data_IF_778344573757
#
_entry.id   IF_778344573757
#
_cell.length_a   1.000
_cell.length_b   1.000
_cell.length_c   1.000
_cell.angle_alpha   90.00
_cell.angle_beta   90.00
_cell.angle_gamma   90.00
#
_symmetry.space_group_name_H-M   'P 1'
#
loop_
_entity.id
_entity.type
_entity.pdbx_description
1 polymer ?
#
# COMPACT_ATOMS: atom_id res chain seq x y z
N UNK A 1 3.69 -15.31 -5.27
CA UNK A 1 4.60 -13.89 -4.76
C UNK A 1 3.81 -13.80 -3.49
N UNK A 2 4.44 -12.98 -2.64
CA UNK A 2 4.36 -12.29 -1.24
C UNK A 2 4.91 -10.90 -1.39
N UNK A 3 3.55 -10.04 -1.42
CA UNK A 3 3.73 -8.83 -0.94
C UNK A 3 3.24 -8.22 0.19
N UNK A 4 3.84 -7.38 0.80
CA UNK A 4 3.77 -6.39 1.73
C UNK A 4 3.21 -4.71 1.44
N UNK A 5 2.34 -4.03 2.03
CA UNK A 5 2.35 -2.91 2.09
C UNK A 5 2.00 -1.73 3.53
N UNK A 6 2.61 -1.56 4.32
CA UNK A 6 2.49 -0.90 5.32
C UNK A 6 3.07 0.68 5.30
N UNK A 7 2.08 1.86 6.15
CA UNK A 7 2.07 2.88 6.14
C UNK A 7 3.13 2.80 7.98
N UNK A 8 4.18 3.43 7.69
CA UNK A 8 5.17 3.63 8.83
C UNK A 8 4.90 4.08 9.74
N UNK A 9 4.60 5.55 9.42
CA UNK A 9 4.20 7.08 9.93
C UNK A 9 5.44 7.74 10.59
N UNK A 10 6.22 7.35 9.14
CA UNK A 10 7.82 7.83 9.93
C UNK A 10 8.95 6.42 9.95
N UNK A 11 9.47 6.26 9.37
CA UNK A 11 10.64 4.81 9.17
C UNK A 11 11.40 4.78 10.05
N UNK A 12 12.20 6.11 10.61
CA UNK A 12 13.61 6.38 11.44
C UNK A 12 13.00 5.79 12.58
N UNK A 13 11.56 6.16 13.60
CA UNK A 13 10.96 6.17 14.14
C UNK A 13 9.86 4.57 14.39
N UNK A 14 9.30 3.86 12.94
CA UNK A 14 9.11 2.58 13.22
C UNK A 14 10.42 1.43 13.15
N UNK A 15 11.46 1.68 13.18
CA UNK A 15 12.40 0.93 13.11
C UNK A 15 12.88 0.47 14.63
N UNK A 16 13.04 1.89 15.69
CA UNK A 16 13.10 1.34 17.15
C UNK A 16 12.02 0.92 17.33
N UNK A 17 11.09 0.34 17.06
CA UNK A 17 9.69 -0.08 17.63
C UNK A 17 9.39 -1.76 16.84
N UNK A 18 10.94 -1.79 15.72
CA UNK A 18 10.25 -3.63 15.88
C UNK A 18 10.00 -3.57 14.22
N UNK A 19 10.46 -2.88 13.70
CA UNK A 19 9.83 -2.94 11.85
C UNK A 19 11.27 -3.87 11.37
N UNK A 20 12.42 -3.46 11.54
CA UNK A 20 13.29 -4.32 10.94
C UNK A 20 12.66 -6.08 11.49
N UNK A 21 12.40 -6.57 12.69
CA UNK A 21 12.22 -7.92 12.98
C UNK A 21 10.89 -8.00 11.76
N UNK A 22 9.75 -7.63 11.84
CA UNK A 22 8.69 -7.90 10.91
C UNK A 22 9.43 -7.92 9.21
N UNK A 23 10.11 -7.00 9.15
CA UNK A 23 10.61 -7.09 7.44
C UNK A 23 11.27 -8.17 7.09
N UNK A 24 12.21 -8.92 8.12
CA UNK A 24 12.88 -9.88 8.26
C UNK A 24 12.25 -11.25 7.84
N UNK A 25 10.80 -11.64 8.97
CA UNK A 25 10.51 -12.23 9.14
C UNK A 25 9.50 -13.01 8.39
N UNK A 26 8.92 -11.63 7.56
CA UNK A 26 8.28 -11.98 6.67
C UNK A 26 8.54 -12.04 5.21
N UNK A 27 9.98 -12.09 4.98
CA UNK A 27 10.46 -12.14 3.89
C UNK A 27 10.13 -11.55 2.63
N UNK A 28 9.11 -10.51 2.48
CA UNK A 28 7.97 -10.15 1.11
C UNK A 28 9.06 -10.64 0.04
N UNK A 29 8.43 -10.89 -1.69
CA UNK A 29 9.07 -10.60 -2.58
C UNK A 29 8.99 -8.87 -2.77
N UNK A 30 8.13 -8.02 -2.48
CA UNK A 30 7.87 -6.85 -2.83
C UNK A 30 7.28 -6.35 -1.79
N UNK A 31 8.01 -5.22 -1.04
CA UNK A 31 7.86 -4.40 0.40
C UNK A 31 7.23 -3.27 0.34
N UNK A 32 6.21 -2.43 0.38
CA UNK A 32 5.93 -1.04 -0.37
C UNK A 32 5.71 -0.14 1.58
N UNK A 33 6.07 0.81 1.39
CA UNK A 33 6.01 1.54 2.66
C UNK A 33 5.49 3.56 2.30
N UNK A 34 4.43 3.80 3.13
CA UNK A 34 4.12 5.07 3.16
C UNK A 34 4.21 5.48 3.91
N UNK A 35 4.36 6.50 4.15
CA UNK A 35 4.69 7.91 5.16
C UNK A 35 6.48 7.43 5.25
N UNK A 36 7.19 7.61 5.07
CA UNK A 36 8.98 7.73 5.37
C UNK A 36 9.33 8.55 6.26
N UNK A 37 9.01 9.72 6.04
CA UNK A 37 9.10 11.23 6.63
C UNK A 37 10.44 11.07 6.34
N UNK A 38 11.03 10.87 5.39
CA UNK A 38 12.84 10.82 5.10
C UNK A 38 12.56 11.90 3.99
N UNK A 39 14.00 12.20 3.95
CA UNK A 39 14.64 12.31 2.21
C UNK A 39 15.87 12.06 2.03
N UNK A 40 15.92 12.03 0.68
CA UNK A 40 17.13 11.44 0.30
C UNK A 40 18.25 11.54 0.95
N UNK A 41 18.64 12.36 1.08
CA UNK A 41 20.67 12.53 2.28
C UNK A 41 19.95 12.01 3.46
N UNK A 42 18.98 11.61 4.15
CA UNK A 42 18.53 10.80 5.50
C UNK A 42 18.32 9.32 5.28
N UNK A 43 18.78 8.79 3.96
CA UNK A 43 18.85 7.60 3.81
C UNK A 43 20.01 7.33 3.90
N UNK A 44 20.82 7.25 5.43
CA UNK A 44 22.22 6.79 5.84
C UNK A 44 22.77 5.24 5.59
N UNK A 45 23.92 4.99 5.56
CA UNK A 45 24.03 3.79 5.22
C UNK A 45 23.64 2.90 6.13
N UNK A 46 23.11 2.71 7.66
CA UNK A 46 22.40 2.30 8.79
C UNK A 46 21.21 1.65 8.22
N UNK A 47 20.55 2.27 7.33
CA UNK A 47 19.39 2.31 6.75
C UNK A 47 19.28 1.24 5.41
N UNK A 48 20.36 2.06 4.59
CA UNK A 48 20.86 1.06 3.27
C UNK A 48 21.04 -0.27 3.44
N UNK A 49 21.87 -0.41 4.44
CA UNK A 49 22.31 -2.15 5.00
C UNK A 49 20.74 -3.15 5.54
N UNK A 50 20.14 -2.37 6.17
CA UNK A 50 18.72 -2.92 6.48
C UNK A 50 18.00 -3.84 5.21
N UNK A 51 18.22 -3.49 4.44
CA UNK A 51 17.43 -3.25 2.60
C UNK A 51 18.48 -3.97 1.85
N UNK A 52 19.57 -4.13 2.47
CA UNK A 52 20.86 -4.49 1.18
C UNK A 52 20.64 -5.62 0.32
N UNK A 53 19.45 -6.12 0.92
CA UNK A 53 19.06 -7.89 0.03
C UNK A 53 17.83 -7.47 -0.65
N UNK A 54 17.52 -5.96 -0.94
CA UNK A 54 16.63 -5.67 -1.91
C UNK A 54 17.19 -4.78 -3.16
N UNK A 55 16.63 -4.73 -4.12
CA UNK A 55 16.52 -3.39 -4.94
C UNK A 55 15.73 -2.38 -4.28
N UNK A 56 15.95 -1.24 -4.10
CA UNK A 56 15.62 0.22 -2.61
C UNK A 56 15.09 1.09 -4.13
N UNK A 57 13.74 1.93 -4.32
CA UNK A 57 12.87 2.65 -4.57
C UNK A 57 12.34 3.56 -4.10
N UNK A 58 13.00 4.61 -3.60
CA UNK A 58 12.66 6.06 -2.50
C UNK A 58 12.00 7.40 -3.16
N UNK A 59 10.69 7.68 -2.55
CA UNK A 59 10.15 8.99 -3.57
C UNK A 59 9.83 9.80 -2.21
N UNK A 60 10.94 11.34 -1.86
CA UNK A 60 10.22 11.94 -1.19
C UNK A 60 9.33 13.31 -1.78
N UNK A 61 9.34 13.80 -0.56
CA UNK A 61 7.86 15.10 -0.78
C UNK A 61 8.96 16.07 -0.45
N UNK A 62 8.94 17.18 -1.40
CA UNK A 62 9.58 18.08 -1.60
C UNK A 62 9.37 18.91 -0.12
N UNK A 63 8.41 18.82 0.71
CA UNK A 63 8.48 19.38 2.20
C UNK A 63 9.03 18.32 2.74
N UNK A 64 10.07 18.49 3.39
CA UNK A 64 10.71 17.98 4.47
C UNK A 64 9.95 17.40 6.11
N UNK A 65 10.00 15.92 6.55
CA UNK A 65 9.87 15.03 7.35
C UNK A 65 7.86 14.80 6.82
N UNK A 66 7.52 15.36 5.49
CA UNK A 66 6.36 15.12 5.05
C UNK A 66 6.03 13.83 4.51
N UNK A 67 5.18 13.01 4.51
CA UNK A 67 4.99 12.22 3.03
C UNK A 67 5.83 11.42 2.83
N UNK A 68 6.03 11.05 1.34
CA UNK A 68 7.40 10.14 1.20
C UNK A 68 6.95 8.83 0.76
N UNK A 69 7.31 7.93 -0.26
CA UNK A 69 7.02 6.57 -0.11
C UNK A 69 7.97 5.41 -0.32
N UNK A 70 8.23 4.43 -0.42
CA UNK A 70 9.17 4.11 -0.62
C UNK A 70 8.88 2.22 -1.38
N UNK A 71 9.56 1.51 -2.39
CA UNK A 71 9.38 0.03 -2.58
C UNK A 71 10.71 -0.54 -2.45
N UNK A 72 10.98 -1.49 -1.68
CA UNK A 72 12.32 -2.78 -1.47
C UNK A 72 11.42 -3.72 -2.49
N UNK A 73 12.08 -4.23 -3.25
CA UNK A 73 11.85 -5.74 -4.35
C UNK A 73 13.16 -5.88 -4.36
N UNK A 74 12.84 -7.50 -4.04
CA UNK A 74 14.12 -8.77 -4.45
C UNK A 74 14.32 -8.98 -6.10
N UNK A 75 13.93 -8.85 -6.64
CA UNK A 75 13.58 -8.42 -8.28
C UNK A 75 13.56 -7.21 -8.88
N UNK A 76 14.73 -6.96 -9.24
CA UNK A 76 15.22 -5.56 -10.42
C UNK A 76 13.88 -5.47 -11.47
N UNK A 77 12.84 -4.56 -11.15
CA UNK A 77 11.94 -4.50 -12.11
C UNK A 77 12.68 -3.52 -13.66
N UNK A 78 11.62 -3.59 -14.88
CA UNK A 78 12.53 -3.48 -16.18
C UNK A 78 12.49 -1.68 -16.17
N UNK A 79 11.64 -1.49 -15.38
CA UNK A 79 11.49 0.68 -15.00
C UNK A 79 10.56 1.30 -13.97
N UNK A 80 11.29 2.32 -13.26
CA UNK A 80 10.38 2.60 -12.14
C UNK A 80 10.41 3.69 -12.56
N UNK A 81 9.06 4.36 -12.42
CA UNK A 81 8.42 5.56 -12.53
C UNK A 81 7.46 6.61 -11.08
N UNK A 82 8.31 7.36 -10.79
CA UNK A 82 8.17 8.31 -10.03
C UNK A 82 6.53 9.55 -9.75
N UNK A 83 6.02 9.54 -9.11
CA UNK A 83 4.24 10.53 -9.66
C UNK A 83 3.33 9.60 -10.94
N UNK A 84 3.07 10.58 -11.13
CA UNK A 84 1.74 10.71 -12.10
C UNK A 84 2.15 11.03 -13.31
N UNK A 85 2.91 11.99 -13.29
CA UNK A 85 3.24 13.09 -14.82
C UNK A 85 2.22 14.47 -14.25
N UNK A 86 2.04 14.71 -13.34
CA UNK A 86 1.22 15.85 -12.89
C UNK A 86 2.06 16.46 -11.53
N UNK A 87 2.41 17.29 -11.93
CA UNK A 87 3.33 18.59 -10.85
C UNK A 87 2.76 18.72 -9.48
N UNK A 88 1.74 19.05 -9.60
CA UNK A 88 0.99 19.25 -7.65
C UNK A 88 0.90 18.05 -6.89
N UNK A 89 0.42 16.83 -8.25
CA UNK A 89 0.77 15.79 -7.11
C UNK A 89 1.76 15.28 -6.82
N UNK A 90 3.07 15.26 -7.63
CA UNK A 90 4.45 14.49 -7.86
C UNK A 90 5.15 15.35 -6.75
N UNK A 91 4.50 16.37 -6.13
CA UNK A 91 5.82 16.97 -5.09
C UNK A 91 5.28 16.65 -4.04
N UNK A 92 4.72 15.88 -3.47
CA UNK A 92 4.27 15.14 -2.28
C UNK A 92 4.78 13.98 -2.02
N UNK A 93 5.51 13.38 -3.14
CA UNK A 93 6.77 11.72 -3.11
C UNK A 93 5.71 11.17 -2.63
N UNK A 94 4.10 10.85 -3.52
CA UNK A 94 3.16 9.75 -2.91
C UNK A 94 3.06 8.33 -3.90
N UNK A 95 3.65 8.52 -5.10
CA UNK A 95 3.40 7.22 -5.67
C UNK A 95 4.79 6.86 -6.35
N UNK A 96 4.68 5.38 -6.51
CA UNK A 96 5.86 4.41 -6.97
C UNK A 96 5.28 3.59 -7.55
N UNK A 97 6.08 3.47 -8.85
CA UNK A 97 5.58 2.86 -9.89
C UNK A 97 6.25 1.80 -9.92
N UNK A 98 6.52 0.38 -10.25
CA UNK A 98 7.70 -0.80 -10.47
C UNK A 98 6.94 -1.31 -11.91
N UNK A 99 7.66 -1.46 -12.99
CA UNK A 99 7.22 -2.42 -14.09
C UNK A 99 8.08 -3.28 -14.09
N UNK A 100 7.18 -4.74 -14.33
CA UNK A 100 8.10 -5.95 -14.09
C UNK A 100 7.16 -6.49 -15.69
N UNK A 101 8.05 -7.90 -15.98
CA UNK A 101 7.39 -8.28 -17.12
C UNK A 101 6.07 -8.46 -17.19
N UNK A 102 5.46 -9.06 -16.11
CA UNK A 102 3.61 -9.74 -16.20
C UNK A 102 2.97 -8.58 -15.79
N UNK A 103 3.27 -7.38 -15.24
CA UNK A 103 2.52 -6.38 -13.85
C UNK A 103 3.09 -5.45 -13.72
N UNK A 104 2.89 -4.15 -13.39
CA UNK A 104 2.84 -3.18 -12.50
C UNK A 104 2.41 -3.74 -11.30
N UNK A 105 3.04 -2.92 -10.56
CA UNK A 105 2.77 -2.53 -8.83
C UNK A 105 3.14 -0.76 -8.43
N UNK A 106 1.68 -0.28 -8.09
CA UNK A 106 1.98 1.01 -7.86
C UNK A 106 1.56 1.08 -6.63
N UNK A 107 2.84 1.43 -5.41
CA UNK A 107 2.89 1.95 -4.38
C UNK A 107 2.49 3.01 -4.07
N UNK A 108 1.02 3.73 -3.40
CA UNK A 108 0.39 5.10 -3.36
C UNK A 108 0.11 5.31 -1.82
N UNK A 109 0.14 6.50 -1.12
CA UNK A 109 0.03 7.35 -0.23
C UNK A 109 -0.87 8.54 -0.53
N UNK A 110 -2.05 7.68 -0.53
CA UNK A 110 -3.32 8.90 -0.61
C UNK A 110 -3.56 10.17 0.30
N UNK A 111 -3.71 10.87 -0.43
CA UNK A 111 -3.92 12.61 0.19
C UNK A 111 -5.21 12.57 1.27
N UNK A 112 -5.09 12.56 2.54
CA UNK A 112 -6.30 12.74 3.63
C UNK A 112 -6.98 14.16 3.44
N UNK A 113 -7.97 14.24 3.09
CA UNK A 113 -9.25 14.89 3.29
C UNK A 113 -8.46 16.17 4.34
N UNK A 114 -7.88 16.01 5.64
CA UNK A 114 -7.74 16.68 6.43
C UNK A 114 -9.38 16.81 7.37
N UNK A 115 -9.28 17.13 8.63
CA UNK A 115 -9.78 17.84 9.70
C UNK A 115 -10.88 18.71 8.65
N UNK A 116 -11.72 18.60 9.05
CA UNK A 116 -12.97 19.60 8.48
C UNK A 116 -12.98 19.83 6.85
N UNK A 117 -12.56 18.59 6.46
CA UNK A 117 -12.37 18.72 5.04
C UNK A 117 -11.91 19.16 4.06
N UNK A 118 -10.84 19.79 4.54
CA UNK A 118 -10.23 21.25 3.81
C UNK A 118 -9.52 20.67 2.54
N UNK A 119 -9.56 19.69 2.43
CA UNK A 119 -8.68 19.15 1.53
C UNK A 119 -9.40 18.34 0.31
N UNK A 120 -10.85 18.34 0.90
CA UNK A 120 -11.70 17.17 0.28
C UNK A 120 -12.18 17.59 -1.28
N UNK A 121 -11.89 18.45 -1.97
CA UNK A 121 -11.83 19.08 -3.46
C UNK A 121 -10.76 18.44 -4.03
N UNK A 122 -9.50 18.42 -3.64
CA UNK A 122 -8.27 18.38 -4.07
C UNK A 122 -8.14 17.06 -4.05
N UNK A 123 -9.04 15.80 -3.19
CA UNK A 123 -8.83 14.69 -2.74
C UNK A 123 -9.45 14.11 -4.06
N UNK A 124 -10.36 14.71 -4.15
CA UNK A 124 -11.49 14.18 -5.41
C UNK A 124 -10.97 14.50 -6.89
N UNK A 125 -9.89 15.06 -7.01
CA UNK A 125 -9.29 15.84 -8.18
C UNK A 125 -8.16 14.21 -8.06
N UNK A 126 -7.95 14.18 -7.08
CA UNK A 126 -6.55 13.13 -7.23
C UNK A 126 -7.11 12.33 -7.52
N UNK A 127 -8.11 11.37 -6.86
CA UNK A 127 -8.89 9.97 -6.97
C UNK A 127 -8.91 9.99 -8.65
N UNK A 128 -9.61 11.12 -9.21
CA UNK A 128 -9.82 10.77 -10.75
C UNK A 128 -8.99 10.37 -10.87
N UNK A 129 -7.24 11.33 -11.40
CA UNK A 129 -6.39 11.52 -11.99
C UNK A 129 -5.74 9.93 -11.24
N UNK A 130 -5.70 9.62 -10.13
CA UNK A 130 -4.85 7.87 -9.86
C UNK A 130 -5.87 7.14 -11.18
N UNK A 131 -6.83 7.14 -10.61
CA UNK A 131 -7.85 6.20 -11.33
C UNK A 131 -7.69 6.57 -13.26
N UNK A 132 -7.43 7.54 -13.83
CA UNK A 132 -6.93 7.86 -15.11
C UNK A 132 -5.66 7.22 -15.28
N UNK A 133 -4.82 7.28 -14.80
CA UNK A 133 -3.11 6.25 -14.12
C UNK A 133 -3.33 5.03 -14.23
N UNK A 134 -4.24 4.25 -13.41
CA UNK A 134 -4.26 3.07 -13.12
C UNK A 134 -4.80 2.50 -14.22
N UNK A 135 -5.83 2.92 -15.47
CA UNK A 135 -6.37 2.61 -16.63
C UNK A 135 -5.70 2.28 -17.82
N UNK A 136 -4.22 3.57 -17.94
CA UNK A 136 -3.49 3.57 -18.31
C UNK A 136 -2.76 2.22 -18.59
N UNK A 137 -2.39 2.29 -17.30
CA UNK A 137 -1.21 1.11 -17.03
C UNK A 137 -1.71 -0.45 -17.13
N UNK A 138 -3.22 -0.58 -16.96
CA UNK A 138 -3.91 -1.88 -16.87
C UNK A 138 -4.34 -2.05 -18.34
N UNK A 139 -4.45 -1.48 -19.35
CA UNK A 139 -4.39 -1.30 -20.55
C UNK A 139 -3.25 -2.10 -21.53
N UNK A 140 -1.88 -1.81 -20.66
CA UNK A 140 -0.71 -2.76 -21.06
C UNK A 140 -0.36 -4.18 -20.47
N UNK A 141 -0.47 -3.91 -18.98
CA UNK A 141 -0.40 -5.46 -18.00
C UNK A 141 -1.43 -4.98 -17.17
N UNK A 142 -1.45 -5.95 -16.17
CA UNK A 142 -2.25 -6.26 -14.95
C UNK A 142 -1.28 -5.13 -13.86
N UNK A 143 -2.09 -4.93 -12.86
CA UNK A 143 -2.05 -3.86 -12.26
C UNK A 143 -2.60 -4.52 -10.90
N UNK A 144 -1.27 -4.14 -9.71
CA UNK A 144 -1.26 -4.03 -8.60
C UNK A 144 -1.03 -3.07 -7.12
N UNK A 145 -2.16 -2.80 -7.58
CA UNK A 145 -2.59 -1.30 -6.79
C UNK A 145 -2.28 -1.06 -5.30
N UNK A 146 -1.30 -0.63 -4.31
CA UNK A 146 -1.17 -1.06 -2.72
C UNK A 146 -1.19 0.55 -2.14
N UNK A 147 -1.54 0.67 -0.95
CA UNK A 147 -0.80 1.51 0.28
C UNK A 147 -2.20 1.90 0.94
N UNK A 148 -1.66 2.85 1.90
CA UNK A 148 -2.63 3.39 2.43
C UNK A 148 -3.88 4.71 1.61
N UNK A 149 -4.93 4.26 1.53
CA UNK A 149 -5.50 4.85 0.41
C UNK A 149 -6.64 5.55 1.05
N UNK A 150 -6.21 5.77 2.09
CA UNK A 150 -7.03 7.24 3.47
C UNK A 150 -8.65 7.11 2.98
N UNK A 151 -9.16 5.84 2.95
CA UNK A 151 -11.12 5.40 3.24
C UNK A 151 -11.68 4.49 3.06
N UNK A 152 -12.14 4.24 4.35
CA UNK A 152 -13.32 2.73 4.46
C UNK A 152 -13.65 3.10 3.14
N UNK A 153 -13.97 1.81 2.55
CA UNK A 153 -14.78 2.13 1.73
C UNK A 153 -16.25 1.88 1.66
N UNK A 154 -16.86 0.64 2.79
CA UNK A 154 -18.20 0.12 3.29
C UNK A 154 -18.18 0.33 5.13
N UNK A 155 -19.46 0.71 5.24
CA UNK A 155 -19.57 0.13 6.83
C UNK A 155 -18.64 -0.56 7.24
N UNK A 156 -19.16 -2.41 6.87
CA UNK A 156 -17.82 -2.79 7.12
C UNK A 156 -16.56 -2.43 7.98
N UNK A 157 -15.96 -1.36 7.31
CA UNK A 157 -14.53 -1.21 6.56
C UNK A 157 -14.37 -0.60 8.36
N UNK A 158 -15.20 0.13 9.00
CA UNK A 158 -14.71 0.75 9.99
C UNK A 158 -15.53 0.59 11.05
N UNK A 159 -15.40 1.01 12.55
CA UNK A 159 -16.24 0.81 13.87
C UNK A 159 -16.74 1.81 14.40
N UNK A 160 -18.24 2.06 14.23
CA UNK A 160 -18.91 3.26 13.97
C UNK A 160 -18.86 4.17 13.27
N UNK A 161 -19.48 3.73 11.73
CA UNK A 161 -19.31 4.16 10.65
C UNK A 161 -20.67 5.27 11.23
N UNK A 162 -21.98 5.47 11.44
CA UNK A 162 -22.77 6.35 11.66
C UNK A 162 -22.65 7.53 12.19
N UNK A 163 -21.50 7.62 13.40
CA UNK A 163 -20.54 8.75 13.59
C UNK A 163 -19.53 9.51 12.73
N UNK A 164 -19.26 8.35 12.05
CA UNK A 164 -18.30 8.86 11.18
C UNK A 164 -18.33 9.31 9.71
N UNK A 165 -19.50 9.30 9.32
CA UNK A 165 -20.23 9.18 8.12
C UNK A 165 -19.25 11.11 6.88
N UNK A 166 -19.27 12.04 7.80
CA UNK A 166 -18.69 13.18 7.49
C UNK A 166 -17.08 13.76 7.99
N UNK A 167 -16.67 12.28 8.26
CA UNK A 167 -15.33 12.26 8.65
C UNK A 167 -14.46 12.37 7.54
N UNK A 168 -13.20 12.87 7.38
CA UNK A 168 -11.95 12.52 6.24
C UNK A 168 -11.27 10.62 6.70
N UNK A 169 -11.72 10.61 5.09
CA UNK A 169 -11.33 8.53 5.24
C UNK A 169 -12.80 7.93 5.47
N UNK A 170 -13.78 8.80 5.23
CA UNK A 170 -15.25 7.84 5.31
C UNK A 170 -16.51 8.99 5.07
N UNK A 171 -16.28 10.23 4.09
CA UNK A 171 -16.80 10.88 3.30
C UNK A 171 -18.30 10.29 2.02
N UNK A 172 -18.93 10.34 1.65
CA UNK A 172 -20.02 9.70 0.66
C UNK A 172 -19.05 9.99 -0.51
N UNK A 173 -18.61 10.95 -0.59
CA UNK A 173 -17.58 11.56 -2.12
C UNK A 173 -16.06 10.51 -2.29
N UNK A 174 -15.50 10.25 -0.65
CA UNK A 174 -14.03 9.51 -1.21
C UNK A 174 -14.74 8.04 -1.25
N UNK A 175 -15.71 7.47 -0.48
CA UNK A 175 -16.06 6.14 -0.95
C UNK A 175 -16.94 5.98 -2.14
N UNK A 176 -17.80 7.01 -2.57
CA UNK A 176 -17.73 7.32 -4.14
C UNK A 176 -16.41 6.74 -4.60
N UNK A 177 -15.42 7.41 -4.42
CA UNK A 177 -14.44 6.91 -5.80
C UNK A 177 -13.91 6.53 -5.53
N UNK A 178 -13.85 5.67 -4.49
CA UNK A 178 -13.50 4.10 -4.34
C UNK A 178 -14.34 3.25 -4.93
N UNK A 179 -15.67 3.69 -5.29
CA UNK A 179 -16.33 2.51 -6.07
C UNK A 179 -16.17 2.76 -7.18
N UNK A 180 -16.13 3.96 -7.73
CA UNK A 180 -16.03 4.51 -9.13
C UNK A 180 -13.96 3.87 -9.38
N UNK A 181 -13.71 3.26 -8.97
CA UNK A 181 -12.38 2.77 -9.31
C UNK A 181 -12.48 1.10 -9.62
N UNK A 182 -12.84 0.42 -8.41
CA UNK A 182 -13.22 -1.00 -8.71
C UNK A 182 -14.74 -1.23 -9.62
N UNK A 183 -15.51 -0.75 -9.52
CA UNK A 183 -16.41 -0.49 -10.90
C UNK A 183 -15.26 -0.47 -12.17
N UNK A 184 -14.34 0.15 -12.15
CA UNK A 184 -13.68 0.91 -13.13
C UNK A 184 -12.76 -0.75 -13.85
N UNK A 185 -12.97 -1.75 -13.22
CA UNK A 185 -12.14 -2.93 -13.56
C UNK A 185 -11.28 -3.45 -12.58
N UNK A 186 -11.64 -3.19 -10.95
CA UNK A 186 -10.60 -3.55 -10.25
C UNK A 186 -11.17 -4.28 -9.04
N UNK A 187 -10.40 -4.89 -8.54
CA UNK A 187 -11.01 -5.84 -6.96
C UNK A 187 -10.16 -5.79 -6.13
N UNK A 188 -10.61 -5.16 -4.96
CA UNK A 188 -10.41 -5.17 -3.69
C UNK A 188 -10.23 -6.53 -2.83
N UNK A 189 -8.98 -6.76 -2.81
CA UNK A 189 -7.96 -8.00 -2.72
C UNK A 189 -8.84 -8.87 -0.96
N UNK A 190 -8.99 -8.06 -0.57
CA UNK A 190 -8.93 -8.22 1.33
C UNK A 190 -11.17 -8.78 0.94
N UNK A 191 -11.72 -7.98 0.25
CA UNK A 191 -13.29 -8.33 0.22
C UNK A 191 -13.44 -9.07 -0.50
N UNK A 192 -12.94 -9.18 -1.68
CA UNK A 192 -13.04 -10.54 -2.82
C UNK A 192 -12.83 -11.84 -1.95
N UNK A 193 -12.02 -12.22 -1.04
CA UNK A 193 -11.40 -13.57 -0.33
C UNK A 193 -12.67 -12.96 1.03
N UNK A 194 -12.99 -12.52 1.91
CA UNK A 194 -13.60 -11.86 2.83
C UNK A 194 -14.60 -11.29 3.08
N UNK A 195 -16.00 -11.42 1.77
CA UNK A 195 -16.66 -10.40 1.80
C UNK A 195 -17.43 -9.71 2.88
N UNK A 196 -17.92 -10.50 4.04
CA UNK A 196 -18.58 -10.34 5.38
C UNK A 196 -17.34 -10.44 6.56
N UNK A 197 -16.32 -10.74 6.73
CA UNK A 197 -15.15 -10.16 8.14
C UNK A 197 -15.40 -9.21 8.01
N UNK A 198 -16.05 -9.03 9.48
CA UNK A 198 -16.28 -7.96 10.29
C UNK A 198 -15.04 -7.68 11.43
N UNK A 199 -14.66 -6.56 11.51
CA UNK A 199 -14.05 -5.98 13.15
C UNK A 199 -12.17 -6.37 12.30
N UNK A 200 -12.06 -6.16 10.72
CA UNK A 200 -10.97 -6.22 10.32
C UNK A 200 -10.38 -4.84 9.73
N UNK A 201 -9.40 -4.28 10.76
CA UNK A 201 -8.77 -2.95 10.60
C UNK A 201 -7.36 -3.09 10.13
N UNK A 202 -6.83 -1.62 9.72
CA UNK A 202 -5.16 -1.97 9.35
C UNK A 202 -5.16 -0.28 10.00
N UNK A 203 -5.92 0.34 10.57
CA UNK A 203 -5.45 2.00 11.23
C UNK A 203 -6.39 1.91 12.38
N UNK A 204 -5.76 2.39 13.75
CA UNK A 204 -6.27 3.15 14.69
C UNK A 204 -5.67 4.36 15.25
N UNK A 205 -6.69 4.91 15.57
CA UNK A 205 -5.94 6.59 16.58
C UNK A 205 -5.03 6.01 17.40
N UNK A 206 -3.71 6.96 17.68
CA UNK A 206 -3.41 7.06 19.22
C UNK A 206 -4.31 7.15 20.26
N UNK A 207 -5.25 7.71 20.43
CA UNK A 207 -5.91 8.25 21.14
C UNK A 207 -7.01 7.36 21.61
N UNK A 208 -7.58 7.26 23.14
CA UNK A 208 -8.68 6.29 23.92
C UNK A 208 -8.39 4.88 23.88
N UNK A 209 -6.96 4.90 23.55
CA UNK A 209 -6.39 3.16 23.42
C UNK A 209 -7.59 2.18 22.34
N UNK A 210 -7.86 3.24 21.39
CA UNK A 210 -8.44 2.44 19.80
C UNK A 210 -7.98 1.32 20.05
N UNK A 211 -6.73 0.76 19.35
CA UNK A 211 -6.32 0.08 19.13
C UNK A 211 -6.59 -1.15 20.00
N UNK A 212 -6.07 -0.97 21.76
CA UNK A 212 -6.55 -2.17 22.39
C UNK A 212 -7.98 -2.50 22.20
N UNK A 213 -8.87 -1.60 21.95
CA UNK A 213 -10.39 -1.84 22.11
C UNK A 213 -10.86 -1.88 20.13
N UNK A 214 -10.15 -2.11 19.59
CA UNK A 214 -9.70 -2.53 18.31
C UNK A 214 -11.41 -1.37 17.07
N UNK A 215 -11.34 -0.43 17.80
CA UNK A 215 -12.10 1.15 17.35
C UNK A 215 -11.01 1.35 16.23
N UNK A 216 -10.82 0.43 14.68
CA UNK A 216 -10.11 0.86 14.19
C UNK A 216 -11.01 1.01 12.78
N UNK A 217 -10.43 1.26 11.88
CA UNK A 217 -10.97 1.40 9.82
C UNK A 217 -9.83 0.55 8.97
N UNK A 218 -10.42 0.43 8.43
CA UNK A 218 -9.63 -0.61 6.98
C UNK A 218 -9.55 0.27 5.87
N UNK A 219 -8.03 0.87 5.77
CA UNK A 219 -8.01 2.01 5.06
C UNK A 219 -6.63 1.69 4.36
N UNK A 220 -5.96 0.82 4.33
CA UNK A 220 -4.70 0.35 3.53
C UNK A 220 -4.95 -0.88 3.01
N UNK A 221 -5.01 -1.07 1.93
CA UNK A 221 -5.40 -1.80 0.81
C UNK A 221 -4.15 -2.67 -0.53
N UNK A 222 -4.32 -3.79 -0.88
CA UNK A 222 -3.97 -4.65 -2.33
C UNK A 222 -5.94 -4.52 -2.81
N UNK A 223 -5.48 -3.71 -4.38
CA UNK A 223 -6.20 -3.69 -4.93
C UNK A 223 -5.53 -4.24 -6.50
N UNK A 224 -6.44 -4.91 -7.10
CA UNK A 224 -5.90 -5.62 -8.21
C UNK A 224 -6.56 -5.86 -9.54
N UNK A 225 -5.85 -5.46 -10.83
CA UNK A 225 -6.81 -5.86 -11.97
C UNK A 225 -7.54 -6.89 -11.89
N UNK A 226 -9.01 -6.73 -12.69
CA UNK A 226 -10.12 -7.84 -12.39
C UNK A 226 -9.04 -8.73 -13.32
N UNK A 227 -8.51 -8.64 -14.44
CA UNK A 227 -8.01 -9.86 -15.46
C UNK A 227 -7.23 -10.82 -14.43
N UNK A 228 -6.63 -10.30 -12.79
CA UNK A 228 -6.13 -11.44 -12.10
C UNK A 228 -6.59 -11.63 -11.18
N UNK A 229 -7.36 -11.24 -10.84
CA UNK A 229 -8.23 -11.66 -9.23
C UNK A 229 -8.78 -13.08 -9.20
N UNK A 230 -8.58 -13.77 -9.88
CA UNK A 230 -8.17 -15.38 -9.93
C UNK A 230 -7.31 -15.90 -9.68
N UNK A 231 -6.27 -15.39 -9.50
CA UNK A 231 -4.92 -15.81 -8.98
C UNK A 231 -4.33 -15.56 -7.51
N UNK A 232 -5.69 -14.43 -6.74
CA UNK A 232 -5.06 -14.37 -5.42
C UNK A 232 -5.61 -15.29 -4.69
N UNK A 233 -4.31 -15.48 -3.79
CA UNK A 233 -4.37 -16.99 -2.81
C UNK A 233 -4.79 -16.25 -1.68
N UNK A 234 -4.46 -15.06 -1.16
CA UNK A 234 -4.74 -14.80 0.32
C UNK A 234 -4.71 -13.21 0.48
N UNK A 235 -5.28 -12.57 1.35
CA UNK A 235 -5.13 -10.86 1.53
C UNK A 235 -5.13 -11.00 3.13
N UNK A 236 -4.12 -10.68 3.88
CA UNK A 236 -4.13 -10.36 4.97
C UNK A 236 -3.40 -8.85 6.03
N UNK A 237 -4.27 -8.95 7.08
CA UNK A 237 -4.48 -7.72 7.65
C UNK A 237 -3.37 -8.00 8.99
N UNK A 238 -2.35 -7.54 9.34
CA UNK A 238 -1.21 -8.54 10.42
C UNK A 238 -1.58 -7.30 11.60
N UNK A 239 -2.76 -7.32 12.41
CA UNK A 239 -3.29 -6.90 12.96
C UNK A 239 -2.08 -6.92 14.43
N UNK A 240 -2.20 -7.72 14.37
CA UNK A 240 -0.77 -7.82 15.68
C UNK A 240 0.53 -7.16 15.40
N UNK A 241 1.17 -6.52 14.58
CA UNK A 241 2.13 -5.74 13.93
C UNK A 241 1.99 -4.52 14.50
N UNK A 242 2.78 -4.21 15.50
CA UNK A 242 3.03 -3.06 16.31
C UNK A 242 4.23 -1.99 15.45
N UNK A 243 4.13 -0.73 15.80
CA UNK A 243 5.46 -0.04 15.53
C UNK A 243 4.89 1.49 14.61
N UNK A 244 3.65 1.80 14.21
CA UNK A 244 2.88 2.45 13.75
C UNK A 244 1.44 2.28 13.96
N UNK A 245 0.91 3.49 14.09
CA UNK A 245 -0.93 3.20 14.04
C UNK A 245 -1.61 2.86 13.02
N UNK A 246 -1.10 2.25 12.11
CA UNK A 246 -1.10 1.59 10.74
C UNK A 246 -0.41 -0.28 11.45
N UNK A 247 -1.43 -0.99 10.92
CA UNK A 247 -0.66 -2.58 10.89
C UNK A 247 -0.38 -2.85 9.29
N UNK A 248 1.13 -3.44 9.03
CA UNK A 248 0.86 -4.11 7.59
C UNK A 248 -0.29 -4.60 7.32
N UNK A 249 -0.46 -4.58 5.46
CA UNK A 249 -1.34 -5.46 4.87
C UNK A 249 -0.78 -6.03 4.09
N UNK A 250 -1.03 -7.52 3.51
CA UNK A 250 -0.06 -8.29 2.52
C UNK A 250 -1.34 -9.00 1.88
N UNK A 251 -0.34 -9.16 0.52
CA UNK A 251 -0.89 -9.94 -0.20
C UNK A 251 -0.13 -11.27 -1.20
N UNK A 252 -0.79 -12.45 -1.21
CA UNK A 252 -0.08 -13.79 -1.53
C UNK A 252 -1.12 -13.72 -3.12
N UNK A 253 -0.22 -14.04 -4.45
CA UNK A 253 -0.66 -14.06 -5.62
C UNK A 253 0.23 -14.58 -6.57
N UNK A 254 -0.30 -15.40 -7.40
CA UNK A 254 0.54 -16.54 -8.24
C UNK A 254 0.45 -16.13 -9.54
N UNK A 255 1.22 -15.04 -10.13
CA UNK A 255 1.68 -14.16 -10.67
C UNK A 255 3.11 -14.25 -11.42
N UNK A 256 3.93 -14.23 -10.75
CA UNK A 256 5.36 -14.98 -10.94
C UNK A 256 5.41 -16.47 -10.96
N UNK A 257 5.70 -16.77 -12.23
CA UNK A 257 6.55 -18.99 -12.23
C UNK A 257 7.51 -18.80 -11.44
N UNK A 258 7.59 -19.51 -9.98
CA UNK A 258 8.71 -19.93 -9.64
C UNK A 258 9.39 -20.73 -10.27
N UNK A 259 10.71 -20.37 -10.63
CA UNK A 259 11.62 -21.43 -11.22
C UNK A 259 12.02 -22.18 -10.27
N UNK A 260 11.19 -23.78 -10.40
CA UNK A 260 11.89 -24.65 -9.61
C UNK A 260 12.83 -24.88 -9.83
N UNK A 261 14.30 -24.60 -9.34
CA UNK A 261 15.06 -25.13 -9.58
C UNK A 261 15.30 -26.52 -9.36
N UNK A 262 15.09 -26.71 -10.47
CA UNK A 262 15.31 -28.60 -10.36
C UNK A 262 16.91 -28.40 -10.32
N UNK A 263 16.97 -29.67 -8.76
CA UNK A 263 17.96 -30.36 -8.03
C UNK A 263 17.99 -31.45 -9.33
N UNK A 264 18.74 -31.42 -10.76
CA UNK A 264 19.57 -32.40 -11.70
C UNK A 264 20.47 -33.04 -10.60
N UNK A 265 19.78 -34.75 -10.04
CA UNK A 265 20.40 -35.48 -9.65
C UNK A 265 21.69 -35.91 -10.52
N UNK A 266 22.75 -35.17 -10.54
CA UNK A 266 23.91 -36.23 -11.41
C UNK A 266 24.20 -37.53 -10.99
N UNK A 267 23.62 -38.43 -11.43
CA UNK A 267 23.72 -39.44 -11.68
C UNK A 267 25.41 -39.59 -12.28
N UNK A 268 26.31 -39.75 -11.40
CA UNK A 268 27.82 -40.37 -11.66
C UNK A 268 27.59 -41.44 -11.94
N UNK A 269 27.89 -41.95 -13.33
CA UNK A 269 28.24 -43.92 -13.06
C UNK A 269 29.68 -43.69 -12.98
#
# INVERSE_FOLDING_TARGET
>A
MKLISWNVNGLRANITKGFEKFFKEVDADIFCIQETKMQEEQIDITIQELFKSYNQYWNSAVKKGYSGTAIFSKKKPIKVTYGIGIEEHDKEGRIITLEFEKFFIVNCYTPNSKRELERLDYRMTWEDEIRKYLLKLDKIKPVIYCGDLNVAHKEIDLKNPKTNRRNAGFTDEERGKMTELLEAGFTDTFRYLYPDKENAYSWWSYMAKAREKNIGWRIDYFIVSKSIENKIEDSIIYSEVMGSDHCPVGLKIKIWKDKKYGREKAYIN
#
